data_IF_079522867749
#
_entry.id   IF_079522867749
#
_cell.length_a   1.000
_cell.length_b   1.000
_cell.length_c   1.000
_cell.angle_alpha   90.00
_cell.angle_beta   90.00
_cell.angle_gamma   90.00
#
_symmetry.space_group_name_H-M   'P 1'
#
loop_
_entity.id
_entity.type
_entity.pdbx_description
1 polymer ?
#
# COMPACT_ATOMS: atom_id res chain seq x y z
N UNK A 1 -15.41 -43.49 -17.88
CA UNK A 1 -14.59 -43.60 -16.52
C UNK A 1 -13.64 -42.20 -16.46
N UNK A 2 -14.60 -41.41 -17.12
CA UNK A 2 -13.62 -39.88 -16.99
C UNK A 2 -14.23 -38.56 -16.51
N UNK A 3 -15.39 -38.94 -15.92
CA UNK A 3 -15.76 -37.85 -14.72
C UNK A 3 -14.98 -36.93 -14.07
N UNK A 4 -13.91 -38.06 -12.76
CA UNK A 4 -13.32 -37.30 -11.99
C UNK A 4 -12.24 -36.68 -12.17
N UNK A 5 -11.85 -36.59 -13.46
CA UNK A 5 -10.61 -35.85 -13.77
C UNK A 5 -10.76 -34.62 -14.15
N UNK A 6 -12.15 -34.34 -15.18
CA UNK A 6 -12.82 -32.99 -15.12
C UNK A 6 -12.88 -32.04 -13.84
N UNK A 7 -13.36 -32.92 -12.79
CA UNK A 7 -13.66 -32.26 -11.03
C UNK A 7 -12.55 -32.02 -10.81
N UNK A 8 -11.00 -32.26 -10.74
CA UNK A 8 -9.96 -32.27 -10.46
C UNK A 8 -9.48 -30.88 -11.33
N UNK A 9 -9.52 -30.84 -12.53
CA UNK A 9 -9.27 -29.95 -13.35
C UNK A 9 -9.99 -28.22 -13.00
N UNK A 10 -10.47 -28.26 -12.25
CA UNK A 10 -11.64 -27.00 -11.62
C UNK A 10 -11.30 -26.82 -10.95
N UNK A 11 -10.43 -27.34 -9.78
CA UNK A 11 -9.87 -27.23 -8.83
C UNK A 11 -8.40 -26.71 -8.53
N UNK A 12 -7.93 -27.59 -9.71
CA UNK A 12 -6.84 -26.52 -9.73
C UNK A 12 -6.39 -25.09 -10.21
N UNK A 13 -7.85 -24.68 -10.82
CA UNK A 13 -7.69 -23.81 -11.72
C UNK A 13 -7.85 -22.06 -10.85
N UNK A 14 -8.17 -22.57 -9.74
CA UNK A 14 -9.08 -22.15 -8.63
C UNK A 14 -7.74 -21.60 -7.69
N UNK A 15 -6.64 -21.86 -7.58
CA UNK A 15 -5.69 -21.45 -6.79
C UNK A 15 -4.67 -20.49 -7.75
N UNK A 16 -4.86 -20.24 -8.51
CA UNK A 16 -4.55 -18.97 -9.23
C UNK A 16 -4.61 -17.62 -9.11
N UNK A 17 -5.03 -17.20 -7.78
CA UNK A 17 -5.91 -16.02 -7.24
C UNK A 17 -4.32 -15.06 -6.93
N UNK A 18 -4.13 -14.41 -7.78
CA UNK A 18 -3.19 -13.26 -7.83
C UNK A 18 -2.81 -12.80 -6.12
N UNK A 19 -1.44 -13.27 -5.83
CA UNK A 19 -0.78 -12.54 -5.25
C UNK A 19 -0.68 -10.98 -5.70
N UNK A 20 -1.60 -10.22 -5.06
CA UNK A 20 -1.70 -8.68 -5.17
C UNK A 20 -0.21 -8.00 -4.54
N UNK A 21 0.66 -8.14 -4.74
CA UNK A 21 1.89 -8.12 -4.69
C UNK A 21 2.31 -6.66 -4.72
N UNK A 22 1.88 -5.25 -4.08
CA UNK A 22 2.00 -4.32 -4.20
C UNK A 22 3.33 -3.49 -3.70
N UNK A 23 4.04 -2.70 -4.34
CA UNK A 23 5.29 -2.26 -4.09
C UNK A 23 5.73 -0.59 -4.15
N UNK A 24 6.48 -0.13 -4.19
CA UNK A 24 6.91 1.36 -3.98
C UNK A 24 8.71 0.83 -3.87
N UNK A 25 8.94 1.38 -5.29
CA UNK A 25 10.37 1.31 -6.09
C UNK A 25 10.93 0.07 -6.05
N UNK A 26 9.51 -0.97 -6.14
CA UNK A 26 9.81 -2.68 -6.58
C UNK A 26 10.70 -2.95 -4.76
N UNK A 27 10.35 -2.28 -3.83
CA UNK A 27 10.10 -3.17 -2.39
C UNK A 27 8.70 -3.31 -2.12
N UNK A 28 8.45 -4.82 -1.97
CA UNK A 28 6.59 -5.19 -1.80
C UNK A 28 6.41 -4.44 -0.11
N UNK A 29 5.56 -3.90 0.11
CA UNK A 29 4.86 -2.68 0.65
C UNK A 29 5.09 -3.75 2.41
N UNK A 30 4.56 -5.04 2.27
CA UNK A 30 4.96 -5.74 3.42
C UNK A 30 6.34 -6.12 4.08
N UNK A 31 7.42 -5.66 3.58
CA UNK A 31 8.97 -5.61 3.48
C UNK A 31 9.55 -4.64 3.94
N UNK A 32 8.32 -3.06 3.74
CA UNK A 32 9.27 -1.79 4.28
C UNK A 32 9.33 -2.12 6.12
N UNK A 33 10.69 -2.40 5.63
CA UNK A 33 11.07 -1.89 8.07
C UNK A 33 11.08 -0.45 8.35
N UNK A 34 11.09 0.15 7.58
CA UNK A 34 10.90 1.85 8.38
C UNK A 34 10.12 1.67 9.25
N UNK A 35 10.43 2.44 10.39
CA UNK A 35 9.28 2.92 11.54
C UNK A 35 8.68 4.14 11.03
N UNK A 36 8.92 4.74 10.35
CA UNK A 36 8.23 5.84 9.74
C UNK A 36 8.21 6.06 8.34
N UNK A 37 7.09 6.11 7.91
CA UNK A 37 6.58 6.37 6.76
C UNK A 37 6.01 7.71 6.47
N UNK A 38 5.97 8.16 5.59
CA UNK A 38 4.89 9.92 4.62
C UNK A 38 4.49 9.05 3.29
N UNK A 39 3.01 9.95 3.66
CA UNK A 39 2.45 9.34 2.50
C UNK A 39 2.15 11.04 1.79
N UNK A 40 2.49 11.25 0.40
CA UNK A 40 1.87 12.09 0.00
C UNK A 40 0.88 12.20 -1.36
N UNK A 41 -0.34 13.06 -1.18
CA UNK A 41 -1.27 13.03 -2.13
C UNK A 41 -0.39 13.79 -3.55
N UNK A 42 -0.63 12.57 -4.92
CA UNK A 42 -0.46 13.05 -5.89
C UNK A 42 -1.93 13.17 -7.25
N UNK A 43 -2.19 14.23 -7.52
CA UNK A 43 -3.46 14.62 -8.55
C UNK A 43 -4.01 15.51 -8.05
N UNK A 44 -4.98 15.76 -9.25
CA UNK A 44 -5.81 17.10 -9.73
C UNK A 44 -6.55 17.34 -8.63
N UNK A 45 -7.02 18.36 -8.28
CA UNK A 45 -7.97 18.40 -7.41
C UNK A 45 -9.45 17.91 -8.26
N UNK A 46 -9.37 17.94 -9.27
CA UNK A 46 -10.89 17.90 -9.95
C UNK A 46 -10.67 16.12 -10.52
N UNK A 47 -9.68 15.55 -10.33
CA UNK A 47 -10.45 13.69 -10.65
C UNK A 47 -10.77 13.21 -9.49
N UNK A 48 -11.83 12.07 -9.68
CA UNK A 48 -12.04 11.35 -8.58
C UNK A 48 -11.64 10.62 -7.83
N UNK A 49 -10.35 10.04 -8.19
CA UNK A 49 -8.99 9.49 -7.60
C UNK A 49 -8.07 9.91 -7.45
N UNK A 50 -7.05 9.09 -6.64
CA UNK A 50 -5.82 10.18 -6.47
C UNK A 50 -4.69 8.60 -6.55
N UNK A 51 -3.33 9.11 -6.48
CA UNK A 51 -2.41 8.14 -6.43
C UNK A 51 -1.40 8.48 -5.45
N UNK A 52 -0.81 7.81 -4.26
CA UNK A 52 -0.16 8.38 -3.11
C UNK A 52 1.17 7.84 -3.40
N UNK A 53 2.09 8.58 -2.93
CA UNK A 53 3.67 8.61 -2.93
C UNK A 53 4.03 8.27 -1.98
N UNK A 54 4.57 6.85 -1.48
CA UNK A 54 5.04 6.82 -0.25
C UNK A 54 6.67 7.02 0.21
N UNK A 55 7.27 8.04 0.72
CA UNK A 55 8.37 7.99 1.14
C UNK A 55 8.85 7.30 2.88
N UNK A 56 9.41 6.52 2.85
CA UNK A 56 10.16 5.24 4.11
C UNK A 56 11.81 5.45 4.24
N UNK A 57 12.43 6.88 3.92
CA UNK A 57 13.68 6.82 3.55
C UNK A 57 14.47 5.98 2.29
N UNK A 58 13.72 5.99 1.72
CA UNK A 58 14.35 5.14 0.49
C UNK A 58 14.75 5.97 -0.56
N UNK A 59 16.34 5.64 -1.58
CA UNK A 59 17.05 6.82 -2.33
C UNK A 59 16.07 6.78 -3.30
N UNK A 60 16.21 7.76 -3.65
CA UNK A 60 14.85 8.22 -5.15
C UNK A 60 15.96 8.42 -5.73
N UNK A 61 15.94 8.62 -6.88
CA UNK A 61 16.97 8.80 -8.04
C UNK A 61 16.31 9.89 -8.97
N UNK A 62 17.44 10.97 -8.90
CA UNK A 62 15.98 12.39 -9.79
C UNK A 62 15.66 11.77 -11.00
N UNK A 63 15.80 10.34 -11.78
CA UNK A 63 14.91 10.11 -13.16
C UNK A 63 13.94 9.60 -12.41
N UNK A 64 13.69 9.17 -11.63
CA UNK A 64 12.84 8.10 -10.68
C UNK A 64 11.83 8.51 -10.08
N UNK A 65 11.04 9.70 -10.01
CA UNK A 65 9.89 10.20 -9.40
C UNK A 65 8.69 9.23 -9.00
N UNK A 66 8.42 8.09 -10.14
CA UNK A 66 7.39 6.58 -10.06
C UNK A 66 7.73 6.29 -9.21
N UNK A 67 8.81 5.84 -8.52
CA UNK A 67 10.07 4.91 -7.64
C UNK A 67 8.78 5.22 -6.65
N UNK A 68 8.43 6.16 -6.01
CA UNK A 68 7.79 6.67 -4.86
C UNK A 68 5.82 6.23 -4.93
N UNK A 69 5.80 6.02 -6.09
CA UNK A 69 4.38 5.60 -6.09
C UNK A 69 3.95 3.68 -5.71
N UNK A 70 2.98 4.11 -4.94
CA UNK A 70 2.26 2.33 -4.95
C UNK A 70 2.33 1.89 -6.39
N UNK A 71 2.42 0.72 -6.63
CA UNK A 71 2.30 -0.17 -7.65
C UNK A 71 2.42 -1.39 -7.89
N UNK A 72 1.30 -2.04 -8.80
CA UNK A 72 1.10 -3.52 -9.23
C UNK A 72 2.14 -4.17 -9.48
N UNK A 73 1.57 -5.53 -9.74
CA UNK A 73 2.34 -6.52 -9.63
C UNK A 73 3.22 -6.35 -11.17
N UNK A 74 2.26 -5.64 -12.48
CA UNK A 74 2.49 -5.20 -13.60
C UNK A 74 3.64 -3.95 -13.34
N UNK A 75 3.58 -3.37 -12.06
CA UNK A 75 4.50 -2.01 -12.32
C UNK A 75 4.04 -0.62 -12.37
N UNK A 76 2.40 -0.99 -12.63
CA UNK A 76 1.56 0.27 -12.60
C UNK A 76 1.15 0.82 -11.51
N UNK A 77 1.26 1.92 -11.61
CA UNK A 77 0.86 3.18 -10.37
C UNK A 77 -0.84 2.72 -9.91
N UNK A 78 -1.26 2.50 -9.01
CA UNK A 78 -2.73 2.16 -8.19
C UNK A 78 -3.29 3.44 -8.22
N UNK A 79 -4.15 3.66 -8.23
CA UNK A 79 -5.62 4.87 -7.80
C UNK A 79 -6.16 4.29 -6.74
N UNK A 80 -6.09 5.17 -5.72
CA UNK A 80 -7.22 5.07 -3.98
C UNK A 80 -8.09 6.25 -4.77
N UNK A 81 -9.24 5.73 -3.72
CA UNK A 81 -10.68 6.77 -3.92
C UNK A 81 -10.31 8.15 -2.73
N UNK A 82 -9.84 8.07 -2.69
CA UNK A 82 -9.45 9.02 -1.49
C UNK A 82 -7.98 8.63 -0.47
N UNK A 83 -7.64 9.92 0.39
CA UNK A 83 -6.57 9.64 1.17
C UNK A 83 -6.56 8.44 2.23
N UNK A 84 -8.29 8.35 2.51
CA UNK A 84 -8.51 7.52 3.95
C UNK A 84 -8.40 6.04 3.35
N UNK A 85 -8.47 5.97 2.48
CA UNK A 85 -8.56 4.35 1.12
C UNK A 85 -7.01 4.11 1.38
N UNK A 86 -6.50 4.98 1.15
CA UNK A 86 -4.84 4.30 1.46
C UNK A 86 -4.11 4.39 2.98
N UNK A 87 -4.69 5.49 3.87
CA UNK A 87 -4.73 5.23 5.11
C UNK A 87 -5.25 3.46 5.81
N UNK A 88 -6.46 3.56 5.14
CA UNK A 88 -7.17 2.17 5.59
C UNK A 88 -6.18 0.81 5.10
N UNK A 89 -5.80 0.57 4.09
CA UNK A 89 -4.63 -0.13 3.70
C UNK A 89 -3.40 0.03 4.24
N UNK A 90 -2.39 1.19 4.52
CA UNK A 90 -1.45 1.11 5.12
C UNK A 90 -1.89 0.43 7.14
N UNK A 91 -3.17 0.62 7.83
CA UNK A 91 -3.23 0.27 8.76
C UNK A 91 -3.62 -1.19 9.16
N UNK A 92 -4.14 -2.02 7.53
CA UNK A 92 -3.66 -3.29 7.56
C UNK A 92 -2.07 -3.66 7.43
N UNK A 93 -1.51 -3.08 6.69
CA UNK A 93 0.02 -3.04 6.96
C UNK A 93 0.90 -2.87 8.27
N UNK A 94 -0.30 -2.86 9.47
CA UNK A 94 0.87 -2.73 10.65
C UNK A 94 1.43 -1.09 11.14
N UNK A 95 0.87 -0.04 10.20
CA UNK A 95 0.86 1.27 10.52
C UNK A 95 -0.07 2.11 11.40
N UNK A 96 0.25 3.43 11.86
CA UNK A 96 -0.74 3.68 12.78
C UNK A 96 -0.60 5.69 12.25
N UNK A 97 -1.48 6.28 11.85
CA UNK A 97 -1.39 7.24 11.93
C UNK A 97 -1.07 8.56 12.98
N UNK A 98 -0.05 9.24 12.81
CA UNK A 98 0.05 10.12 13.79
C UNK A 98 -0.12 11.66 13.28
N UNK A 99 0.04 12.27 12.31
CA UNK A 99 0.05 13.66 12.04
C UNK A 99 -0.53 13.90 10.56
N UNK A 100 -0.87 14.63 10.03
CA UNK A 100 -1.27 15.42 8.54
C UNK A 100 -0.95 16.77 8.83
N UNK A 101 -0.78 17.19 6.99
CA UNK A 101 0.12 18.96 7.39
C UNK A 101 -1.10 18.88 5.93
N UNK A 102 -1.42 20.46 5.64
CA UNK A 102 -2.11 21.00 4.68
C UNK A 102 -0.67 21.51 3.98
N UNK A 103 -0.71 21.32 2.57
CA UNK A 103 0.65 22.10 1.82
C UNK A 103 0.10 23.38 1.43
N UNK A 104 -0.83 22.94 0.11
CA UNK A 104 -1.48 23.65 -0.37
C UNK A 104 -3.08 24.00 -0.43
N UNK A 105 -4.07 23.24 0.08
CA UNK A 105 -5.21 22.84 0.12
C UNK A 105 -6.12 22.75 1.44
N UNK A 106 -7.38 23.42 1.24
CA UNK A 106 -8.47 22.83 2.80
C UNK A 106 -8.47 21.67 3.12
N UNK A 107 -7.59 20.17 2.72
CA UNK A 107 -7.54 19.15 2.78
C UNK A 107 -6.09 18.85 2.73
N UNK A 108 -5.89 17.87 4.33
CA UNK A 108 -4.35 17.57 4.46
C UNK A 108 -4.03 16.48 3.20
N UNK A 109 -2.59 16.92 2.74
CA UNK A 109 -2.04 16.56 1.22
C UNK A 109 -0.89 15.93 1.75
N UNK A 110 -0.42 15.49 2.84
CA UNK A 110 0.96 15.00 3.44
C UNK A 110 0.59 14.46 4.98
N UNK A 111 0.38 12.90 5.29
CA UNK A 111 0.10 12.10 6.61
C UNK A 111 1.84 11.30 7.16
N UNK A 112 1.87 11.46 8.19
CA UNK A 112 2.79 10.62 8.60
C UNK A 112 2.48 9.81 9.45
N UNK A 113 2.88 8.26 9.31
CA UNK A 113 2.67 7.27 9.69
C UNK A 113 3.66 6.69 10.68
N UNK A 114 3.14 5.12 11.41
CA UNK A 114 4.26 4.58 12.55
C UNK A 114 4.04 3.22 12.15
N UNK A 115 5.05 2.29 12.40
CA UNK A 115 4.47 0.84 12.35
C UNK A 115 3.90 0.58 13.73
N UNK A 116 3.07 0.22 14.24
CA UNK A 116 2.55 -0.11 15.21
C UNK A 116 3.48 -0.68 16.35
N UNK A 117 3.64 -1.05 17.48
CA UNK A 117 4.04 -1.70 18.31
C UNK A 117 3.16 -3.21 18.45
N UNK A 118 4.07 -3.60 17.97
CA UNK A 118 3.64 -5.44 18.53
C UNK A 118 2.96 -5.21 20.13
N UNK A 119 1.57 -5.38 20.29
CA UNK A 119 1.06 -5.55 21.00
C UNK A 119 1.74 -7.08 22.16
N UNK A 120 2.27 -6.66 23.04
CA UNK A 120 3.03 -7.64 24.09
C UNK A 120 1.68 -8.15 24.78
N UNK A 121 1.12 -9.89 24.13
CA UNK A 121 0.49 -10.50 24.61
C UNK A 121 0.63 -10.77 26.32
N UNK A 122 -0.20 -9.21 27.60
CA UNK A 122 0.01 -9.62 28.56
C UNK A 122 -0.43 -11.05 28.84
N UNK A 123 0.08 -12.42 29.02
CA UNK A 123 -0.26 -13.20 29.80
C UNK A 123 -0.25 -12.95 31.13
N UNK A 124 -1.97 -13.05 31.73
CA UNK A 124 -2.76 -12.69 32.69
C UNK A 124 -2.18 -13.79 33.38
N UNK A 125 -1.05 -13.36 34.56
CA UNK A 125 -1.23 -14.63 35.36
C UNK A 125 -1.99 -14.83 36.64
#
# INVERSE_FOLDING_TARGET
MQKPFLLMLILISSFTYLSHAQSVGGVPLEDIKSTYIHLSRVGFTFKSKIRVSVDFGQRVSGERLNESFISDSDGRSIEFNSMIDALNLFDLLGYEYIDSNCVDEDWPGQYLLRKKKPELVREEE
#
